data_IF_428388281605
#
_entry.id   IF_428388281605
#
_cell.length_a   1.000
_cell.length_b   1.000
_cell.length_c   1.000
_cell.angle_alpha   90.00
_cell.angle_beta   90.00
_cell.angle_gamma   90.00
#
_symmetry.space_group_name_H-M   'P 1'
#
loop_
_entity.id
_entity.type
_entity.pdbx_description
1 polymer ?
#
# COMPACT_ATOMS: atom_id res chain seq x y z
N UNK A 1 -6.54 8.61 4.00
CA UNK A 1 -5.64 9.54 3.45
C UNK A 1 -6.17 10.00 2.53
N UNK A 2 -6.38 11.30 1.36
CA UNK A 2 -6.66 11.87 0.33
C UNK A 2 -5.44 11.51 -0.57
N UNK A 3 -6.67 11.18 -1.53
CA UNK A 3 -6.22 10.84 -3.19
C UNK A 3 -7.17 12.12 -3.97
N UNK A 4 -6.40 12.60 -4.70
CA UNK A 4 -6.47 13.92 -5.57
C UNK A 4 -6.47 13.30 -6.71
N UNK A 5 -7.53 13.85 -7.59
CA UNK A 5 -7.75 13.66 -9.14
C UNK A 5 -7.64 14.90 -10.14
N UNK A 6 -7.73 14.39 -11.19
CA UNK A 6 -7.28 16.39 -11.87
C UNK A 6 -8.37 17.31 -12.09
N UNK A 7 -9.70 16.28 -11.47
CA UNK A 7 -10.76 17.53 -11.63
C UNK A 7 -10.47 18.59 -10.06
N UNK A 8 -9.65 17.88 -9.01
CA UNK A 8 -9.52 18.33 -8.00
C UNK A 8 -8.11 19.49 -7.85
N UNK A 9 -7.28 19.38 -8.60
CA UNK A 9 -6.57 19.82 -9.52
C UNK A 9 -6.62 21.29 -10.10
N UNK A 10 -6.27 22.75 -9.77
CA UNK A 10 -6.31 23.40 -10.70
C UNK A 10 -5.03 23.78 -11.73
N UNK A 11 -5.44 24.42 -13.06
CA UNK A 11 -4.45 24.04 -13.91
C UNK A 11 -3.54 25.54 -14.09
N UNK A 12 -2.37 24.98 -14.39
CA UNK A 12 -1.18 25.78 -14.18
C UNK A 12 -1.41 26.72 -14.55
N UNK A 13 -2.32 27.51 -15.62
CA UNK A 13 -2.67 28.90 -15.78
C UNK A 13 -3.28 29.77 -14.72
N UNK A 14 -3.86 29.12 -14.25
CA UNK A 14 -4.85 30.12 -13.50
C UNK A 14 -4.12 29.88 -11.44
N UNK A 15 -2.47 29.61 -11.67
CA UNK A 15 -1.73 29.73 -10.56
C UNK A 15 -1.49 31.13 -10.30
N UNK A 16 -1.31 31.81 -9.25
CA UNK A 16 -0.75 32.92 -8.62
C UNK A 16 0.64 33.16 -9.92
N UNK A 17 0.61 33.93 -9.99
CA UNK A 17 2.19 34.46 -10.28
C UNK A 17 3.08 34.85 -9.20
N UNK A 18 4.02 34.26 -9.45
CA UNK A 18 5.38 34.46 -7.87
C UNK A 18 5.70 35.50 -7.73
N UNK A 19 5.82 36.64 -8.95
CA UNK A 19 5.95 37.83 -8.64
C UNK A 19 5.45 38.83 -7.73
N UNK A 20 2.87 38.02 -7.59
CA UNK A 20 2.37 38.92 -6.95
C UNK A 20 2.38 38.54 -5.51
N UNK A 21 3.21 37.60 -4.62
CA UNK A 21 3.25 37.03 -3.89
C UNK A 21 4.82 37.19 -3.05
N UNK A 22 4.98 38.05 -2.07
CA UNK A 22 6.27 38.66 -1.11
C UNK A 22 6.20 38.18 -0.29
N UNK A 23 5.15 37.39 0.10
CA UNK A 23 5.14 36.68 1.80
C UNK A 23 4.25 35.13 1.50
N UNK A 24 4.42 34.04 2.57
CA UNK A 24 3.59 33.70 2.34
C UNK A 24 1.84 33.36 2.69
N UNK A 25 1.05 32.87 2.43
CA UNK A 25 -0.13 33.24 2.31
C UNK A 25 -0.60 32.60 3.60
N UNK A 26 -0.02 31.60 4.18
CA UNK A 26 -0.71 31.01 5.39
C UNK A 26 0.15 31.71 6.69
N UNK A 27 1.50 31.98 6.54
CA UNK A 27 2.57 32.02 7.93
C UNK A 27 2.80 33.50 7.83
N UNK A 28 2.55 34.47 6.77
CA UNK A 28 2.95 35.69 6.55
C UNK A 28 4.70 36.03 6.17
N UNK A 29 5.28 34.55 6.17
CA UNK A 29 6.69 34.49 6.35
C UNK A 29 7.49 35.08 4.64
N UNK A 30 8.16 36.04 4.94
CA UNK A 30 8.84 36.99 4.04
C UNK A 30 9.49 35.61 2.79
N UNK A 31 9.22 35.66 1.45
CA UNK A 31 10.28 35.07 0.46
C UNK A 31 11.10 35.42 0.69
N UNK A 32 12.78 35.42 0.37
CA UNK A 32 13.66 35.88 0.41
C UNK A 32 14.33 34.94 -1.15
N UNK A 33 14.75 34.20 -1.08
CA UNK A 33 15.91 33.64 -2.24
C UNK A 33 14.75 32.49 -2.37
N UNK A 34 14.45 31.75 -3.65
CA UNK A 34 13.80 30.82 -4.13
C UNK A 34 13.04 29.79 -3.34
N UNK A 35 11.96 30.68 -2.42
CA UNK A 35 11.93 29.59 -1.82
C UNK A 35 9.61 29.33 -1.98
N UNK A 36 9.64 29.50 -3.14
CA UNK A 36 8.32 29.54 -3.43
C UNK A 36 7.37 28.33 -3.77
N UNK A 37 6.47 27.90 -3.59
CA UNK A 37 5.94 26.63 -3.51
C UNK A 37 4.34 27.00 -4.03
N UNK A 38 3.71 26.30 -5.50
CA UNK A 38 2.21 26.60 -5.44
C UNK A 38 1.63 25.21 -4.81
N UNK A 39 0.54 25.67 -4.36
CA UNK A 39 -0.41 24.64 -3.99
C UNK A 39 -1.25 24.63 -5.16
N UNK A 40 -0.92 22.64 -5.61
CA UNK A 40 -1.93 22.33 -6.97
C UNK A 40 -3.26 22.46 -7.05
N UNK A 41 -3.71 22.61 -5.69
CA UNK A 41 -5.37 22.56 -5.49
C UNK A 41 -6.07 24.00 -5.52
N UNK A 42 -5.05 25.02 -4.73
CA UNK A 42 -5.75 26.56 -5.14
C UNK A 42 -4.91 27.68 -5.67
N UNK A 43 -3.81 26.96 -6.49
CA UNK A 43 -2.78 27.97 -7.02
C UNK A 43 -2.13 29.19 -6.08
N UNK A 44 -2.42 29.22 -5.13
CA UNK A 44 -1.72 30.16 -4.33
C UNK A 44 -0.48 29.91 -4.17
N UNK A 45 0.55 30.84 -2.85
CA UNK A 45 1.86 30.36 -2.75
C UNK A 45 2.10 30.61 -1.66
N UNK A 46 2.96 29.70 -1.23
CA UNK A 46 3.07 29.17 0.07
C UNK A 46 5.07 29.27 0.54
N UNK A 47 5.09 29.15 1.69
CA UNK A 47 6.42 28.60 2.12
C UNK A 47 6.41 26.73 1.93
N UNK A 48 7.87 26.01 2.33
CA UNK A 48 7.65 24.88 2.25
C UNK A 48 7.02 24.19 3.54
N UNK A 49 7.47 24.92 4.65
CA UNK A 49 6.28 24.41 5.96
C UNK A 49 5.36 24.46 5.93
N UNK A 50 4.47 25.25 5.25
CA UNK A 50 3.23 25.37 4.90
C UNK A 50 2.63 24.55 3.98
N UNK A 51 2.95 23.72 3.05
CA UNK A 51 2.84 22.67 2.33
C UNK A 51 3.15 21.47 2.65
N UNK A 52 2.47 20.19 1.83
CA UNK A 52 2.77 18.89 2.27
C UNK A 52 2.71 18.76 0.46
N UNK A 53 3.04 16.90 0.41
CA UNK A 53 2.87 16.48 -0.70
C UNK A 53 2.19 15.55 -0.53
N UNK A 54 1.22 15.53 -0.98
CA UNK A 54 -0.68 14.20 -0.80
C UNK A 54 -0.31 13.33 -2.40
N UNK A 55 -0.79 12.15 -2.03
CA UNK A 55 -1.14 11.23 -3.05
C UNK A 55 -2.41 12.11 -4.04
N UNK A 56 -2.12 11.40 -5.50
CA UNK A 56 -2.73 11.71 -6.64
C UNK A 56 -2.70 10.59 -7.64
N UNK A 57 -3.90 10.87 -8.62
CA UNK A 57 -3.96 9.93 -9.49
C UNK A 57 -4.30 10.49 -10.86
N UNK A 58 -3.56 10.75 -11.64
CA UNK A 58 -3.74 11.41 -13.07
C UNK A 58 -3.61 10.25 -14.35
N UNK A 59 -4.79 10.87 -15.12
CA UNK A 59 -4.65 10.05 -16.29
C UNK A 59 -4.11 9.77 -17.14
N UNK A 60 -2.83 10.42 -17.66
CA UNK A 60 -1.27 9.79 -18.31
C UNK A 60 0.00 9.72 -17.18
N UNK A 61 -0.22 9.77 -15.92
CA UNK A 61 1.02 9.61 -15.21
C UNK A 61 0.93 8.51 -14.13
N UNK A 62 -0.63 8.31 -14.06
CA UNK A 62 -1.09 7.15 -13.20
C UNK A 62 -0.69 8.01 -11.89
N UNK A 63 -0.05 7.44 -10.49
CA UNK A 63 -0.31 7.70 -9.25
C UNK A 63 1.11 8.22 -9.16
N UNK A 64 0.80 9.76 -8.10
CA UNK A 64 2.26 10.49 -7.83
C UNK A 64 1.79 11.08 -6.79
N UNK A 65 2.82 12.07 -6.83
CA UNK A 65 2.35 13.23 -5.61
C UNK A 65 2.10 14.51 -5.80
N UNK A 66 1.05 15.26 -5.37
CA UNK A 66 1.38 16.98 -5.44
C UNK A 66 1.19 17.48 -4.49
N UNK A 67 1.99 18.82 -4.47
CA UNK A 67 2.04 19.71 -3.54
C UNK A 67 0.82 20.57 -3.04
N UNK A 68 -0.04 20.36 -1.89
CA UNK A 68 -1.03 20.54 -0.92
C UNK A 68 -0.70 21.62 -0.24
N UNK A 69 -1.09 23.06 0.69
CA UNK A 69 -1.21 23.89 1.10
C UNK A 69 -2.08 23.36 2.42
N UNK A 70 -1.59 23.41 3.90
CA UNK A 70 -2.40 22.79 4.87
C UNK A 70 -3.79 23.08 4.71
N UNK A 71 -4.43 24.38 4.45
CA UNK A 71 -5.35 24.47 4.16
C UNK A 71 -6.27 24.03 3.87
N UNK A 72 -5.72 23.84 1.86
CA UNK A 72 -6.27 22.77 1.52
C UNK A 72 -6.68 21.50 2.10
N UNK A 73 -5.88 21.05 2.76
CA UNK A 73 -5.48 19.79 3.22
C UNK A 73 -6.27 19.09 4.21
N UNK A 74 -6.61 20.54 5.20
CA UNK A 74 -7.63 20.08 6.29
C UNK A 74 -8.38 20.46 5.42
N UNK A 75 -9.19 21.21 4.48
CA UNK A 75 -10.40 21.55 4.70
C UNK A 75 -11.25 19.92 3.65
N UNK A 76 -10.07 19.92 2.85
CA UNK A 76 -10.54 18.44 1.87
C UNK A 76 -10.38 16.94 3.10
N UNK A 77 -9.59 17.30 4.12
CA UNK A 77 -10.30 16.26 4.72
C UNK A 77 -11.33 15.91 5.73
N UNK A 78 -11.87 17.13 5.50
CA UNK A 78 -13.84 16.95 6.17
C UNK A 78 -14.85 16.70 4.88
N UNK A 79 -13.76 16.14 3.46
CA UNK A 79 -15.01 15.78 2.32
C UNK A 79 -14.85 14.66 2.62
N UNK A 80 -15.96 13.27 3.03
CA UNK A 80 -15.62 12.01 2.98
C UNK A 80 -15.42 11.64 1.47
N UNK A 81 -15.96 12.58 0.82
CA UNK A 81 -15.49 12.09 -1.32
C UNK A 81 -14.64 11.85 -1.83
N UNK A 82 -13.00 12.68 -1.12
CA UNK A 82 -11.90 12.40 -0.94
C UNK A 82 -11.34 11.62 -0.35
N UNK A 83 -11.85 10.68 0.68
CA UNK A 83 -10.65 10.66 1.66
C UNK A 83 -10.84 8.59 1.16
N UNK A 84 -9.69 8.41 0.21
CA UNK A 84 -9.42 6.67 0.57
C UNK A 84 -9.75 6.44 2.03
N UNK A 85 -11.13 6.15 2.78
CA UNK A 85 -11.13 5.32 3.46
C UNK A 85 -10.45 3.71 2.75
N UNK A 86 -9.63 2.90 3.29
CA UNK A 86 -9.54 1.73 3.13
C UNK A 86 -11.26 0.90 3.03
N UNK A 87 -11.32 1.19 1.76
CA UNK A 87 -13.16 0.34 1.78
C UNK A 87 -12.61 -1.22 1.95
N UNK A 88 -12.89 -1.22 3.22
CA UNK A 88 -14.05 -2.25 3.14
C UNK A 88 -15.33 -1.74 3.01
N UNK A 89 -15.69 -1.97 2.32
CA UNK A 89 -17.37 -1.90 1.79
C UNK A 89 -17.67 -3.06 2.86
N UNK A 90 -19.30 -2.28 3.68
CA UNK A 90 -19.71 -3.75 4.02
C UNK A 90 -20.76 -4.91 2.77
N UNK A 91 -20.19 -4.18 1.46
CA UNK A 91 -20.51 -5.53 0.37
C UNK A 91 -19.48 -6.60 0.27
N UNK A 92 -18.67 -5.71 0.25
CA UNK A 92 -16.75 -6.86 0.56
C UNK A 92 -16.69 -7.89 1.78
N UNK A 93 -16.88 -7.51 2.54
CA UNK A 93 -17.22 -8.46 4.01
C UNK A 93 -18.20 -9.16 4.05
N UNK A 94 -19.36 -9.53 3.65
CA UNK A 94 -20.35 -10.02 3.10
C UNK A 94 -19.86 -11.12 2.05
N UNK A 95 -19.30 -10.45 1.06
CA UNK A 95 -18.87 -11.64 -0.36
C UNK A 95 -17.74 -12.39 0.40
N UNK A 96 -16.22 -11.92 1.15
CA UNK A 96 -15.63 -12.85 1.71
C UNK A 96 -16.10 -13.84 2.60
N UNK A 97 -16.87 -12.86 3.52
CA UNK A 97 -18.10 -14.37 4.48
C UNK A 97 -18.49 -15.20 3.35
N UNK A 98 -18.98 -14.82 2.76
CA UNK A 98 -19.91 -15.91 1.83
C UNK A 98 -18.48 -17.20 0.66
N UNK A 99 -17.15 -16.14 0.75
CA UNK A 99 -16.34 -17.08 -0.36
C UNK A 99 -15.82 -17.86 1.00
N UNK A 100 -15.42 -17.30 1.88
CA UNK A 100 -15.34 -18.53 2.98
C UNK A 100 -15.86 -19.56 3.51
N UNK A 101 -17.14 -19.50 3.46
CA UNK A 101 -17.89 -20.42 3.75
C UNK A 101 -18.35 -20.98 2.93
N UNK A 102 -18.16 -20.91 1.59
CA UNK A 102 -17.77 -21.66 0.32
C UNK A 102 -17.21 -22.36 0.44
N UNK A 103 -15.83 -21.69 0.36
CA UNK A 103 -15.04 -22.57 0.65
C UNK A 103 -14.18 -23.71 1.42
N UNK A 104 -14.94 -23.46 2.75
CA UNK A 104 -14.96 -24.61 3.78
C UNK A 104 -15.74 -25.46 3.28
N UNK A 105 -17.46 -24.93 2.96
CA UNK A 105 -18.45 -26.36 2.48
C UNK A 105 -17.64 -27.37 1.13
N UNK A 106 -16.94 -26.73 0.57
CA UNK A 106 -15.93 -27.41 -0.60
C UNK A 106 -14.88 -27.83 0.25
N UNK A 107 -13.64 -27.97 1.25
CA UNK A 107 -13.17 -28.32 1.60
C UNK A 107 -13.54 -29.42 2.17
N UNK A 108 -14.51 -29.35 3.36
CA UNK A 108 -15.52 -30.11 4.81
C UNK A 108 -16.33 -31.21 3.92
N UNK A 109 -16.57 -30.74 2.16
CA UNK A 109 -18.01 -31.48 2.08
C UNK A 109 -17.67 -33.31 1.56
N UNK A 110 -18.43 -34.23 2.40
CA UNK A 110 -18.55 -35.40 2.00
C UNK A 110 -17.55 -36.06 0.46
N UNK A 111 -18.52 -35.08 -0.61
CA UNK A 111 -17.79 -35.63 -1.88
C UNK A 111 -16.48 -35.01 -2.38
N UNK A 112 -15.59 -33.99 -1.88
CA UNK A 112 -14.81 -33.83 -1.41
C UNK A 112 -13.73 -34.62 -1.18
N UNK A 113 -13.75 -35.91 -0.15
CA UNK A 113 -13.33 -36.96 -0.47
C UNK A 113 -13.08 -38.11 -2.13
N UNK A 114 -13.84 -37.48 -2.66
CA UNK A 114 -13.48 -38.56 -3.94
C UNK A 114 -12.38 -38.09 -4.74
N UNK A 115 -12.87 -36.76 -5.03
CA UNK A 115 -11.82 -36.02 -6.03
C UNK A 115 -9.91 -35.63 -5.20
N UNK A 116 -9.74 -35.85 -3.55
CA UNK A 116 -8.52 -35.82 -3.52
C UNK A 116 -7.85 -36.78 -3.07
N UNK A 117 -9.00 -38.40 -3.31
CA UNK A 117 -8.44 -39.26 -2.92
C UNK A 117 -8.04 -39.87 -4.96
N UNK A 118 -8.34 -39.29 -6.20
CA UNK A 118 -7.84 -39.32 -7.27
C UNK A 118 -6.84 -39.68 -7.58
N UNK A 119 -6.10 -38.16 -6.66
CA UNK A 119 -4.68 -37.39 -7.32
C UNK A 119 -3.73 -37.71 -6.38
N UNK A 120 -4.31 -38.70 -4.78
CA UNK A 120 -3.11 -39.77 -3.88
C UNK A 120 -3.24 -41.01 -5.01
N UNK A 121 -3.51 -41.87 -6.13
CA UNK A 121 -3.51 -42.53 -6.90
C UNK A 121 -2.32 -42.51 -7.67
N UNK A 122 -2.11 -41.19 -8.47
CA UNK A 122 -1.39 -40.80 -9.57
C UNK A 122 -0.08 -40.86 -9.09
N UNK A 123 0.05 -40.16 -7.82
CA UNK A 123 1.57 -39.91 -7.22
C UNK A 123 2.28 -40.87 -6.52
N UNK A 124 1.78 -42.45 -6.66
CA UNK A 124 2.40 -43.64 -5.67
C UNK A 124 3.49 -44.48 -6.98
N UNK A 125 3.19 -44.26 -8.33
CA UNK A 125 3.80 -45.03 -9.05
C UNK A 125 4.96 -44.36 -9.75
N UNK A 126 5.66 -43.39 -9.06
CA UNK A 126 7.02 -43.45 -9.90
C UNK A 126 8.22 -43.07 -8.64
N UNK A 127 8.24 -43.80 -7.41
CA UNK A 127 9.21 -44.07 -6.29
C UNK A 127 9.17 -44.99 -5.79
N UNK A 128 9.03 -45.89 -6.77
CA UNK A 128 9.67 -47.66 -6.69
C UNK A 128 10.65 -48.14 -7.27
N UNK A 129 11.50 -47.74 -7.27
CA UNK A 129 12.88 -47.87 -8.51
C UNK A 129 14.11 -47.74 -7.26
N UNK A 130 14.63 -48.78 -6.98
CA UNK A 130 16.20 -48.67 -6.48
C UNK A 130 16.01 -48.88 -4.54
N UNK A 131 15.67 -49.81 -4.06
CA UNK A 131 16.62 -50.23 -2.64
C UNK A 131 17.46 -51.44 -3.34
N UNK A 132 18.79 -51.17 -3.26
CA UNK A 132 19.79 -51.99 -3.30
C UNK A 132 21.36 -51.67 -2.95
N UNK A 133 21.85 -51.77 -1.58
CA UNK A 133 22.88 -52.24 -1.09
C UNK A 133 23.61 -51.45 -0.24
N UNK A 134 24.25 -51.50 0.88
CA UNK A 134 25.04 -51.39 1.51
C UNK A 134 25.55 -49.98 2.28
N UNK A 135 25.76 -50.20 3.55
CA UNK A 135 26.52 -50.58 5.04
C UNK A 135 27.99 -49.16 4.69
N UNK A 136 28.24 -48.59 5.86
CA UNK A 136 28.83 -48.31 6.78
C UNK A 136 28.91 -46.77 6.93
N UNK A 137 29.34 -47.10 8.22
CA UNK A 137 30.25 -45.52 9.18
C UNK A 137 30.13 -44.36 8.86
N UNK A 138 29.70 -43.19 9.83
CA UNK A 138 30.81 -42.60 10.81
C UNK A 138 30.08 -41.63 11.42
N UNK A 139 30.53 -41.18 12.80
CA UNK A 139 30.24 -40.48 13.87
C UNK A 139 30.33 -39.05 12.70
N UNK A 140 29.57 -38.25 13.61
CA UNK A 140 30.09 -36.73 14.04
C UNK A 140 29.10 -36.15 15.47
N UNK A 141 29.57 -35.97 16.63
CA UNK A 141 28.49 -35.27 17.55
C UNK A 141 27.99 -33.73 17.16
N UNK A 142 26.96 -33.08 17.06
CA UNK A 142 27.01 -31.80 17.75
C UNK A 142 26.39 -31.55 18.89
N UNK A 143 27.86 -30.64 19.62
CA UNK A 143 27.84 -30.05 20.28
C UNK A 143 26.91 -28.36 20.14
N UNK A 144 26.58 -28.00 21.36
CA UNK A 144 25.13 -27.08 21.67
C UNK A 144 26.32 -25.36 21.27
N UNK A 145 25.89 -24.65 20.19
CA UNK A 145 26.57 -23.41 20.59
C UNK A 145 25.37 -22.31 21.00
N UNK A 146 26.27 -21.92 22.04
CA UNK A 146 25.55 -20.64 23.16
C UNK A 146 25.07 -19.20 22.58
N UNK A 147 23.83 -19.04 23.34
CA UNK A 147 23.98 -17.92 23.02
C UNK A 147 24.17 -16.78 23.64
N UNK A 148 25.36 -15.74 23.51
CA UNK A 148 25.59 -14.78 23.56
C UNK A 148 24.87 -13.53 23.86
N UNK A 149 23.82 -13.22 24.51
CA UNK A 149 23.85 -11.82 25.43
C UNK A 149 24.65 -11.42 26.16
N UNK A 150 25.23 -10.21 25.45
CA UNK A 150 25.87 -9.20 26.30
C UNK A 150 26.38 -8.12 25.35
N UNK A 151 24.79 -7.00 25.72
CA UNK A 151 25.20 -5.79 26.71
C UNK A 151 25.86 -4.95 26.09
N UNK A 152 25.30 -3.92 25.58
CA UNK A 152 26.22 -2.48 26.66
C UNK A 152 25.35 -1.13 25.27
#
# INVERSE_FOLDING_TARGET
MILYRMEHLISRQAWVQNKLRSVCVLCAKRFFLGGKHHCRRCGEVFCSDCTRFEATELPAIGRTKVRVCKMCFARDLQDQSLLVLSRSSSEDEEAEAELIRKTEMMLFSPNQQVLVRANVKAEKSLLDDCDARTTADSDISLEPIVADNNYV
#
